data_IF_482454259612
#
_entry.id   IF_482454259612
#
_cell.length_a   1.000
_cell.length_b   1.000
_cell.length_c   1.000
_cell.angle_alpha   90.00
_cell.angle_beta   90.00
_cell.angle_gamma   90.00
#
_symmetry.space_group_name_H-M   'P 1'
#
loop_
_entity.id
_entity.type
_entity.pdbx_description
1 polymer ?
#
# COMPACT_ATOMS: atom_id res chain seq x y z
N UNK A 1 34.18 52.99 -3.36
CA UNK A 1 33.59 54.29 -2.66
C UNK A 1 33.02 53.56 -1.53
N UNK A 2 33.47 53.88 -0.47
CA UNK A 2 32.55 53.70 1.14
C UNK A 2 32.95 52.58 1.97
N UNK A 3 33.66 52.29 2.70
CA UNK A 3 34.16 51.74 3.92
C UNK A 3 32.85 52.16 5.12
N UNK A 4 32.62 51.36 5.72
CA UNK A 4 32.47 51.49 7.06
C UNK A 4 32.81 50.04 7.89
N UNK A 5 33.58 49.73 8.78
CA UNK A 5 34.50 50.14 9.73
C UNK A 5 33.58 48.80 11.15
N UNK A 6 34.58 48.63 11.86
CA UNK A 6 34.27 47.17 12.64
C UNK A 6 34.01 47.84 13.71
N UNK A 7 33.87 46.72 15.24
CA UNK A 7 35.02 46.19 15.68
C UNK A 7 34.66 45.08 16.26
N UNK A 8 36.37 44.75 16.44
CA UNK A 8 36.75 43.02 17.56
C UNK A 8 35.91 43.25 18.38
N UNK A 9 36.38 42.10 19.50
CA UNK A 9 37.19 41.72 20.66
C UNK A 9 36.46 40.47 21.17
N UNK A 10 37.64 39.52 21.34
CA UNK A 10 37.78 38.18 21.09
C UNK A 10 37.04 38.26 22.95
N UNK A 11 36.10 36.82 23.59
CA UNK A 11 36.86 36.37 24.93
C UNK A 11 36.39 34.98 24.99
N UNK A 12 36.90 33.90 25.09
CA UNK A 12 36.09 32.56 26.39
C UNK A 12 35.73 31.48 25.21
N UNK A 13 36.26 30.35 25.19
CA UNK A 13 36.86 29.35 25.44
C UNK A 13 35.96 28.67 26.11
N UNK A 14 34.98 27.05 25.50
CA UNK A 14 34.71 26.25 25.96
C UNK A 14 33.64 26.16 27.10
N UNK A 15 32.34 26.07 26.59
CA UNK A 15 31.02 24.98 26.96
C UNK A 15 30.01 24.60 25.84
N UNK A 16 30.42 23.63 25.69
CA UNK A 16 29.83 21.72 25.73
C UNK A 16 28.11 22.35 24.80
N UNK A 17 28.05 21.46 24.12
CA UNK A 17 26.44 20.95 23.55
C UNK A 17 25.18 21.84 23.25
N UNK A 18 25.35 21.54 21.64
CA UNK A 18 23.35 20.65 21.46
C UNK A 18 23.78 20.33 20.23
N UNK A 19 24.35 19.57 19.59
CA UNK A 19 23.35 18.90 18.14
C UNK A 19 22.63 18.96 17.92
N UNK A 20 21.61 20.23 17.42
CA UNK A 20 20.33 20.09 17.57
C UNK A 20 19.40 19.11 16.84
N UNK A 21 19.54 18.00 17.49
CA UNK A 21 18.70 16.82 16.88
C UNK A 21 17.25 17.10 16.95
N UNK A 22 16.94 17.75 15.34
CA UNK A 22 15.37 18.05 15.35
C UNK A 22 14.87 16.78 14.72
N UNK A 23 14.72 15.97 15.93
CA UNK A 23 13.48 14.72 15.67
C UNK A 23 12.35 15.60 16.21
N UNK A 24 11.44 16.20 15.60
CA UNK A 24 9.99 15.52 15.38
C UNK A 24 8.94 15.07 15.82
N UNK A 25 9.21 14.51 17.02
CA UNK A 25 8.50 13.19 17.50
C UNK A 25 6.77 13.48 17.03
N UNK A 26 6.44 12.64 15.43
CA UNK A 26 5.61 12.66 15.01
C UNK A 26 4.21 12.23 16.28
N UNK A 27 3.32 12.69 16.95
CA UNK A 27 2.89 11.97 17.84
C UNK A 27 1.80 11.57 17.00
N UNK A 28 2.03 10.56 17.00
CA UNK A 28 0.58 9.79 16.11
C UNK A 28 -0.22 9.64 16.90
N UNK A 29 -1.46 10.64 16.80
CA UNK A 29 -2.83 10.32 17.05
C UNK A 29 -3.66 9.32 16.73
N UNK A 30 -3.00 8.33 17.50
CA UNK A 30 -4.38 6.60 17.94
C UNK A 30 -5.61 7.22 17.74
N UNK A 31 -6.60 7.78 16.57
CA UNK A 31 -8.08 7.86 17.22
C UNK A 31 -8.61 6.73 17.64
N UNK A 32 -9.91 7.01 17.64
CA UNK A 32 -10.95 6.10 18.64
C UNK A 32 -10.47 4.92 18.19
N UNK A 33 -9.85 3.91 18.91
CA UNK A 33 -10.11 2.63 18.80
C UNK A 33 -11.12 2.04 19.39
N UNK A 34 -12.06 1.13 19.08
CA UNK A 34 -13.42 0.83 19.30
C UNK A 34 -13.07 -0.35 20.41
N UNK A 35 -12.91 0.04 21.85
CA UNK A 35 -12.52 -1.13 22.70
C UNK A 35 -13.41 -2.21 23.17
N UNK A 36 -15.09 -1.89 22.25
CA UNK A 36 -15.81 -2.89 22.85
C UNK A 36 -15.10 -3.75 21.20
N UNK A 37 -14.80 -3.51 20.41
CA UNK A 37 -15.05 -4.38 18.89
C UNK A 37 -13.23 -4.97 18.79
N UNK A 38 -12.94 -5.54 19.21
CA UNK A 38 -11.55 -6.48 19.81
C UNK A 38 -11.81 -8.06 18.80
N UNK A 39 -11.48 -8.09 17.40
CA UNK A 39 -10.78 -9.33 16.86
C UNK A 39 -10.11 -10.06 18.12
N UNK A 40 -10.54 -11.03 18.11
CA UNK A 40 -9.41 -12.08 18.97
C UNK A 40 -8.41 -12.79 18.79
N UNK A 41 -6.98 -13.03 18.35
CA UNK A 41 -6.32 -13.91 17.57
C UNK A 41 -6.87 -15.27 16.84
N UNK A 42 -7.77 -15.99 17.25
CA UNK A 42 -8.31 -17.12 16.84
C UNK A 42 -9.23 -16.40 15.83
N UNK A 43 -10.13 -15.26 15.38
CA UNK A 43 -10.67 -15.09 14.81
C UNK A 43 -10.02 -13.74 13.72
N UNK A 44 -8.63 -13.34 13.59
CA UNK A 44 -7.89 -12.67 13.06
C UNK A 44 -7.06 -14.16 12.57
N UNK A 45 -6.90 -15.16 13.05
CA UNK A 45 -6.22 -16.53 12.18
C UNK A 45 -7.28 -16.95 10.89
N UNK A 46 -8.52 -17.04 11.67
CA UNK A 46 -9.35 -17.57 10.69
C UNK A 46 -9.43 -16.98 9.49
N UNK A 47 -9.65 -15.25 9.61
CA UNK A 47 -9.68 -14.09 8.57
C UNK A 47 -8.43 -14.37 7.77
N UNK A 48 -6.91 -14.49 8.05
CA UNK A 48 -6.25 -14.18 7.49
C UNK A 48 -6.09 -15.79 6.97
N UNK A 49 -6.41 -16.85 7.35
CA UNK A 49 -6.81 -17.93 6.45
C UNK A 49 -7.54 -18.10 5.40
N UNK A 50 -8.97 -17.80 5.36
CA UNK A 50 -9.86 -17.42 4.56
C UNK A 50 -8.90 -16.50 3.36
N UNK A 51 -8.71 -15.51 3.78
CA UNK A 51 -7.97 -14.81 2.47
C UNK A 51 -7.00 -15.22 2.05
N UNK A 52 -5.85 -16.02 2.44
CA UNK A 52 -5.31 -16.68 2.13
C UNK A 52 -5.92 -17.88 1.04
N UNK A 53 -6.74 -18.49 1.22
CA UNK A 53 -7.31 -19.35 0.68
C UNK A 53 -7.80 -19.43 -0.68
N UNK A 54 -8.20 -17.60 -0.05
CA UNK A 54 -8.52 -17.11 -1.60
C UNK A 54 -7.98 -16.60 -2.32
N UNK A 55 -6.87 -15.97 -2.16
CA UNK A 55 -5.64 -15.86 -2.66
C UNK A 55 -5.26 -17.09 -3.86
N UNK A 56 -4.75 -18.03 -2.83
CA UNK A 56 -4.39 -19.30 -3.84
C UNK A 56 -5.44 -19.69 -4.84
N UNK A 57 -6.77 -19.48 -4.92
CA UNK A 57 -7.13 -19.76 -6.05
C UNK A 57 -7.29 -18.83 -6.91
N UNK A 58 -6.79 -17.24 -6.53
CA UNK A 58 -7.06 -16.59 -7.85
C UNK A 58 -5.79 -16.11 -8.02
N UNK A 59 -4.42 -17.02 -7.73
CA UNK A 59 -2.93 -17.20 -7.96
C UNK A 59 -2.86 -17.58 -9.41
N UNK A 60 -2.57 -19.11 -9.47
CA UNK A 60 -2.77 -19.71 -10.41
C UNK A 60 -3.74 -19.42 -12.16
N UNK A 61 -4.81 -18.80 -12.05
CA UNK A 61 -5.28 -18.05 -12.84
C UNK A 61 -4.66 -16.57 -13.49
N UNK A 62 -4.36 -16.07 -12.62
CA UNK A 62 -3.52 -14.94 -12.38
C UNK A 62 -1.58 -15.05 -13.74
N UNK A 63 -1.47 -16.41 -12.87
CA UNK A 63 0.13 -16.48 -13.56
C UNK A 63 -0.08 -16.87 -14.75
N UNK A 64 -1.07 -17.72 -15.25
CA UNK A 64 -1.70 -18.35 -16.64
C UNK A 64 -1.38 -17.10 -16.96
N UNK A 65 -2.45 -15.67 -17.07
CA UNK A 65 -2.27 -14.79 -17.95
C UNK A 65 -1.56 -13.83 -18.10
N UNK A 66 -0.66 -13.65 -16.85
CA UNK A 66 0.76 -12.44 -16.89
C UNK A 66 1.26 -12.45 -17.99
N UNK A 67 2.02 -13.53 -18.64
CA UNK A 67 3.11 -13.92 -19.64
C UNK A 67 2.40 -12.76 -20.97
N UNK A 68 1.03 -13.40 -21.07
CA UNK A 68 0.50 -12.12 -22.29
C UNK A 68 -0.20 -10.96 -21.81
N UNK A 69 -0.22 -10.66 -20.78
CA UNK A 69 -0.99 -9.32 -20.03
C UNK A 69 0.14 -8.46 -20.20
N UNK A 70 1.00 -8.64 -19.91
CA UNK A 70 2.74 -8.12 -19.53
C UNK A 70 2.50 -7.02 -20.84
N UNK A 71 2.91 -7.62 -21.82
CA UNK A 71 3.03 -6.96 -22.95
C UNK A 71 2.33 -5.69 -23.59
N UNK A 72 0.94 -5.62 -22.98
CA UNK A 72 0.41 -4.61 -23.27
C UNK A 72 -0.72 -4.07 -22.63
N UNK A 73 -0.71 -4.44 -21.22
CA UNK A 73 -0.93 -3.91 -20.13
C UNK A 73 -0.47 -3.46 -18.52
N UNK A 74 0.55 -3.61 -18.73
CA UNK A 74 1.93 -3.25 -18.18
C UNK A 74 1.51 -2.20 -16.53
N UNK A 75 1.30 -2.71 -15.83
CA UNK A 75 0.87 -1.39 -15.13
C UNK A 75 -0.60 -0.85 -14.74
N UNK A 76 -1.07 -2.19 -15.65
CA UNK A 76 -2.73 -1.73 -15.12
C UNK A 76 -2.82 -2.71 -14.25
N UNK A 77 -4.54 -2.82 -13.76
CA UNK A 77 -5.29 -3.78 -13.14
C UNK A 77 -5.69 -5.21 -13.69
N UNK A 78 -6.20 -6.32 -12.82
CA UNK A 78 -6.65 -7.24 -13.49
C UNK A 78 -7.63 -7.82 -11.86
N UNK A 79 -8.85 -7.80 -12.23
CA UNK A 79 -10.26 -8.32 -11.34
C UNK A 79 -10.13 -10.00 -11.64
N UNK A 80 -9.89 -10.68 -11.21
CA UNK A 80 -10.15 -12.30 -11.04
C UNK A 80 -10.90 -12.81 -10.37
N UNK A 81 -12.01 -13.70 -10.98
CA UNK A 81 -12.73 -14.39 -9.86
C UNK A 81 -12.75 -15.96 -10.17
N UNK A 82 -12.12 -16.18 -9.18
CA UNK A 82 -11.75 -17.73 -8.75
C UNK A 82 -12.35 -18.95 -9.31
N UNK A 83 -14.01 -18.79 -8.96
CA UNK A 83 -14.87 -20.07 -9.25
C UNK A 83 -15.04 -19.86 -10.54
N UNK A 84 -14.64 -18.55 -11.55
CA UNK A 84 -15.21 -18.72 -12.93
C UNK A 84 -13.86 -18.58 -14.41
N UNK A 85 -12.61 -18.40 -13.49
CA UNK A 85 -11.82 -17.66 -14.24
C UNK A 85 -11.95 -16.13 -15.21
N UNK A 86 -13.42 -15.95 -15.07
CA UNK A 86 -13.34 -14.52 -16.04
C UNK A 86 -12.81 -13.52 -14.99
N UNK A 87 -12.11 -13.12 -16.04
CA UNK A 87 -11.47 -11.40 -15.51
C UNK A 87 -11.91 -10.35 -16.04
N UNK A 88 -11.34 -9.09 -15.57
CA UNK A 88 -11.32 -7.75 -15.93
C UNK A 88 -10.41 -6.93 -15.93
N UNK A 89 -9.96 -5.95 -17.30
CA UNK A 89 -8.92 -4.99 -16.80
C UNK A 89 -9.12 -4.01 -16.97
N UNK A 90 -8.32 -3.27 -16.46
CA UNK A 90 -8.68 -1.60 -16.41
C UNK A 90 -7.17 -1.11 -15.82
N UNK A 91 -7.28 0.59 -16.39
CA UNK A 91 -6.09 0.87 -16.03
C UNK A 91 -6.20 1.66 -14.15
N UNK A 92 -7.47 2.19 -14.37
CA UNK A 92 -8.00 2.03 -12.93
C UNK A 92 -8.58 0.99 -12.69
N UNK A 93 -8.00 0.62 -11.29
CA UNK A 93 -8.01 -0.37 -10.26
C UNK A 93 -9.71 -0.66 -9.71
N UNK A 94 -10.18 0.66 -9.37
CA UNK A 94 -11.90 0.43 -9.15
C UNK A 94 -12.82 0.40 -10.01
N UNK A 95 -12.35 0.79 -11.46
CA UNK A 95 -13.43 0.55 -12.85
C UNK A 95 -12.86 -0.99 -12.87
N UNK A 96 -11.82 -1.22 -12.58
CA UNK A 96 -11.48 -3.54 -13.05
C UNK A 96 -13.00 -4.16 -11.71
N UNK A 97 -12.49 -3.15 -10.83
CA UNK A 97 -13.82 -4.03 -9.80
C UNK A 97 -14.83 -3.45 -9.69
N UNK A 98 -15.33 -2.31 -10.18
CA UNK A 98 -16.52 -2.31 -10.30
C UNK A 98 -17.11 -3.10 -11.43
N UNK A 99 -16.43 -3.03 -12.42
CA UNK A 99 -16.52 -4.14 -14.12
C UNK A 99 -17.13 -5.77 -13.64
N UNK A 100 -15.93 -6.48 -12.60
CA UNK A 100 -16.31 -7.62 -11.68
C UNK A 100 -17.51 -7.63 -10.86
N UNK A 101 -17.75 -6.74 -10.44
CA UNK A 101 -19.23 -6.47 -8.93
C UNK A 101 -20.55 -6.57 -10.51
N UNK A 102 -20.47 -5.71 -11.74
CA UNK A 102 -21.55 -5.51 -12.21
C UNK A 102 -21.81 -6.65 -12.78
N UNK A 103 -20.77 -7.89 -13.05
CA UNK A 103 -21.41 -8.75 -13.23
C UNK A 103 -21.58 -9.91 -12.39
N UNK A 104 -21.06 -10.01 -11.46
CA UNK A 104 -21.19 -10.84 -10.59
C UNK A 104 -21.06 -9.86 -9.21
N UNK A 105 -22.79 -9.39 -8.71
CA UNK A 105 -22.90 -8.37 -7.85
C UNK A 105 -22.74 -9.01 -6.19
N UNK A 106 -23.01 -10.12 -5.89
CA UNK A 106 -23.05 -10.89 -4.90
C UNK A 106 -21.13 -12.42 -4.49
N UNK A 107 -20.52 -11.86 -5.39
CA UNK A 107 -19.08 -12.34 -5.35
C UNK A 107 -17.94 -11.51 -5.25
N UNK A 108 -17.29 -12.05 -4.69
CA UNK A 108 -15.55 -11.71 -4.71
C UNK A 108 -14.95 -11.98 -5.12
N UNK A 109 -13.98 -10.49 -6.14
CA UNK A 109 -12.88 -11.19 -7.17
C UNK A 109 -12.19 -10.13 -6.08
N UNK A 110 -10.55 -10.71 -6.63
CA UNK A 110 -9.26 -10.58 -6.11
C UNK A 110 -8.86 -9.94 -7.40
N UNK A 111 -7.82 -8.63 -6.57
CA UNK A 111 -7.24 -7.37 -7.35
C UNK A 111 -5.78 -7.49 -7.25
N UNK A 112 -5.42 -7.93 -8.89
CA UNK A 112 -3.55 -8.05 -8.71
C UNK A 112 -3.42 -6.91 -10.01
N UNK A 113 -1.99 -6.74 -9.67
CA UNK A 113 -1.35 -5.51 -11.01
C UNK A 113 -1.06 -6.45 -11.42
N UNK A 114 -0.86 -5.74 -13.06
CA UNK A 114 -0.61 -6.26 -13.77
C UNK A 114 1.43 -6.20 -13.99
N UNK A 115 1.68 -6.85 -13.43
CA UNK A 115 3.18 -6.37 -12.99
C UNK A 115 4.00 -8.13 -12.94
N UNK A 116 5.24 -7.65 -12.84
CA UNK A 116 6.41 -9.11 -12.52
C UNK A 116 5.89 -9.76 -10.97
N UNK A 117 5.42 -9.03 -10.38
CA UNK A 117 4.96 -9.46 -8.79
C UNK A 117 3.67 -10.01 -8.69
N UNK A 118 2.59 -8.89 -9.64
CA UNK A 118 0.82 -9.66 -8.97
C UNK A 118 0.45 -8.51 -8.41
N UNK A 119 1.20 -7.18 -7.37
CA UNK A 119 1.14 -6.40 -6.41
C UNK A 119 0.30 -5.04 -6.99
N UNK A 120 -0.82 -4.89 -6.32
CA UNK A 120 -1.53 -3.86 -6.46
C UNK A 120 -1.22 -2.76 -5.08
N UNK A 121 -0.17 -1.86 -5.66
CA UNK A 121 -0.15 -0.54 -4.97
C UNK A 121 1.31 -0.40 -4.50
N UNK A 122 1.84 1.10 -4.16
CA UNK A 122 3.19 0.70 -3.55
C UNK A 122 2.83 0.75 -2.37
N UNK A 123 3.76 -0.24 -1.52
CA UNK A 123 4.52 -0.62 -0.32
C UNK A 123 4.92 0.35 0.73
#
# INVERSE_FOLDING_TARGET
MTNYAYPNQEVNFVLLLTMSNNNSERVVRRGRVFPEIQSTEEEKAKHRARQLEFYHRCWPIFQSLQPRLMKHYYGWYIAIKPDSGDYFIDPDQEVASKKARAKYPDKIHHIFGINETGVSGRI
#
